data_IF_929564605057
#
_entry.id   IF_929564605057
#
_cell.length_a   1.000
_cell.length_b   1.000
_cell.length_c   1.000
_cell.angle_alpha   90.00
_cell.angle_beta   90.00
_cell.angle_gamma   90.00
#
_symmetry.space_group_name_H-M   'P 1'
#
loop_
_entity.id
_entity.type
_entity.pdbx_description
1 polymer ?
#
# COMPACT_ATOMS: atom_id res chain seq x y z
N UNK A 1 29.62 -18.71 28.87
CA UNK A 1 29.14 -17.14 28.80
C UNK A 1 28.78 -17.11 27.04
N UNK A 2 29.66 -17.76 25.97
CA UNK A 2 29.19 -17.95 24.43
C UNK A 2 27.71 -18.03 24.12
N UNK A 3 27.30 -19.14 24.56
CA UNK A 3 26.32 -20.23 24.72
C UNK A 3 24.57 -19.13 25.28
N UNK A 4 24.27 -18.19 25.97
CA UNK A 4 24.32 -17.23 26.54
C UNK A 4 23.96 -16.27 25.54
N UNK A 5 24.86 -16.12 24.67
CA UNK A 5 24.90 -14.50 23.58
C UNK A 5 24.45 -15.31 22.32
N UNK A 6 24.76 -16.28 21.92
CA UNK A 6 23.96 -16.91 21.13
C UNK A 6 22.11 -17.23 21.08
N UNK A 7 21.74 -17.74 22.13
CA UNK A 7 20.50 -17.95 22.54
C UNK A 7 19.61 -16.02 22.01
N UNK A 8 19.93 -15.59 22.96
CA UNK A 8 19.59 -14.19 22.63
C UNK A 8 19.66 -13.47 21.20
N UNK A 9 20.96 -13.66 20.74
CA UNK A 9 20.70 -13.20 19.48
C UNK A 9 20.18 -13.89 18.42
N UNK A 10 19.79 -14.99 18.77
CA UNK A 10 18.34 -15.97 17.85
C UNK A 10 16.80 -15.40 18.41
N UNK A 11 17.06 -15.46 19.63
CA UNK A 11 15.52 -14.83 19.83
C UNK A 11 15.04 -13.42 19.87
N UNK A 12 16.39 -12.98 19.33
CA UNK A 12 16.01 -11.29 18.99
C UNK A 12 15.79 -11.23 17.35
N UNK A 13 16.20 -11.88 16.58
CA UNK A 13 16.39 -12.16 15.02
C UNK A 13 15.05 -12.47 15.25
N UNK A 14 14.37 -13.73 15.66
CA UNK A 14 12.78 -14.26 15.72
C UNK A 14 12.04 -13.46 16.11
N UNK A 15 11.77 -12.22 17.36
CA UNK A 15 11.15 -11.14 17.37
C UNK A 15 11.28 -10.25 16.16
N UNK A 16 12.11 -9.90 15.18
CA UNK A 16 12.10 -9.22 14.75
C UNK A 16 11.59 -9.67 13.22
N UNK A 17 11.55 -10.84 12.78
CA UNK A 17 11.04 -11.27 11.54
C UNK A 17 9.71 -11.54 11.86
N UNK A 18 9.02 -11.76 13.13
CA UNK A 18 7.77 -11.20 12.91
C UNK A 18 6.90 -10.09 12.85
N UNK A 19 7.60 -9.06 12.51
CA UNK A 19 7.26 -7.60 12.02
C UNK A 19 7.79 -7.08 10.02
N UNK A 20 7.48 -8.54 9.31
CA UNK A 20 7.28 -8.22 8.16
C UNK A 20 6.23 -8.06 7.77
N UNK A 21 5.90 -6.68 7.09
CA UNK A 21 4.71 -6.07 6.25
C UNK A 21 4.67 -6.53 4.93
N UNK A 22 3.54 -7.08 5.08
CA UNK A 22 2.98 -7.84 3.67
C UNK A 22 3.13 -6.47 2.45
N UNK A 23 3.76 -6.56 1.74
CA UNK A 23 3.63 -5.84 0.00
C UNK A 23 2.26 -6.08 -0.47
N UNK A 24 1.84 -5.25 -0.72
CA UNK A 24 0.32 -4.81 -1.65
C UNK A 24 0.68 -5.62 -2.87
N UNK A 25 0.09 -6.13 -3.57
CA UNK A 25 0.05 -7.20 -4.87
C UNK A 25 0.18 -5.92 -5.69
N UNK A 26 1.37 -6.38 -6.75
CA UNK A 26 1.30 -5.62 -8.16
C UNK A 26 -0.03 -5.89 -8.84
N UNK A 27 -0.57 -4.50 -9.32
CA UNK A 27 -1.86 -4.65 -9.70
C UNK A 27 -1.52 -3.53 -11.45
N UNK A 28 -1.85 -4.77 -12.68
CA UNK A 28 -1.84 -4.08 -13.90
C UNK A 28 -3.22 -3.48 -14.38
N UNK A 29 -3.51 -2.34 -14.97
CA UNK A 29 -4.71 -2.00 -14.95
C UNK A 29 -4.68 -0.96 -16.45
N UNK A 30 -6.17 -0.66 -16.92
CA UNK A 30 -6.21 0.14 -18.02
C UNK A 30 -7.23 1.79 -17.20
N UNK A 31 -6.43 2.75 -17.89
CA UNK A 31 -6.91 3.59 -17.49
C UNK A 31 -8.06 4.34 -18.10
N UNK A 32 -9.38 4.91 -17.96
CA UNK A 32 -10.18 5.46 -18.64
C UNK A 32 -9.82 6.20 -20.35
N UNK A 33 -8.71 6.28 -20.61
CA UNK A 33 -8.19 7.11 -21.73
C UNK A 33 -7.54 5.77 -22.25
N UNK A 34 -7.79 4.79 -22.01
CA UNK A 34 -6.86 3.46 -22.59
C UNK A 34 -5.58 3.24 -22.51
N UNK A 35 -4.79 4.07 -21.99
CA UNK A 35 -3.72 3.68 -21.38
C UNK A 35 -3.36 2.51 -20.58
N UNK A 36 -2.58 1.28 -20.86
CA UNK A 36 -2.03 0.51 -20.03
C UNK A 36 -1.17 1.02 -18.51
N UNK A 37 -1.53 0.62 -17.53
CA UNK A 37 -0.25 1.08 -15.86
C UNK A 37 -0.65 0.47 -15.68
N UNK A 38 0.78 0.04 -14.45
CA UNK A 38 1.02 -0.95 -13.54
C UNK A 38 0.69 -0.50 -12.07
N UNK A 39 0.58 -0.76 -10.96
CA UNK A 39 0.80 -0.61 -9.42
C UNK A 39 2.39 0.14 -9.36
N UNK A 40 2.95 -0.59 -9.88
CA UNK A 40 4.63 -0.54 -9.55
C UNK A 40 6.12 0.50 -10.21
N UNK A 41 4.57 1.14 -10.86
CA UNK A 41 5.11 3.05 -11.35
C UNK A 41 5.46 3.83 -10.29
N UNK A 42 4.14 3.35 -9.34
CA UNK A 42 4.16 3.94 -8.28
C UNK A 42 4.87 3.77 -6.78
N UNK A 43 5.82 3.56 -6.81
CA UNK A 43 6.73 2.54 -6.29
C UNK A 43 7.18 3.58 -5.43
N UNK A 44 7.38 3.66 -3.93
CA UNK A 44 8.07 5.79 -3.16
C UNK A 44 6.92 5.91 -2.92
N UNK A 45 5.88 5.73 -3.70
CA UNK A 45 4.67 6.81 -3.42
C UNK A 45 3.87 6.41 -2.52
N UNK A 46 3.03 7.30 -1.70
CA UNK A 46 1.88 6.91 -1.36
C UNK A 46 0.36 7.13 -2.36
N UNK A 47 0.20 5.50 -2.34
CA UNK A 47 -0.90 5.01 -3.67
C UNK A 47 -2.35 5.10 -2.76
N UNK A 48 -3.41 5.97 -3.04
CA UNK A 48 -4.37 5.36 -2.54
C UNK A 48 -5.87 4.36 -3.66
N UNK A 49 -5.89 3.46 -2.91
CA UNK A 49 -6.94 2.61 -3.99
C UNK A 49 -8.29 2.93 -3.99
N UNK A 50 -9.29 3.37 -4.31
CA UNK A 50 -10.71 3.40 -3.96
C UNK A 50 -11.63 2.88 -4.98
N UNK A 51 -12.36 1.72 -4.33
CA UNK A 51 -12.95 1.26 -4.92
C UNK A 51 -14.85 1.97 -4.76
N UNK A 52 -15.26 2.39 -6.09
CA UNK A 52 -16.31 2.98 -6.15
C UNK A 52 -17.00 2.78 -6.59
N UNK A 53 -18.52 3.29 -7.22
CA UNK A 53 -19.34 2.75 -8.38
C UNK A 53 -20.18 3.89 -8.85
N UNK A 54 -20.51 4.67 -9.99
CA UNK A 54 -21.35 5.13 -10.15
C UNK A 54 -22.71 5.94 -9.85
N UNK A 55 -23.37 4.07 -9.09
CA UNK A 55 -24.69 4.14 -8.75
C UNK A 55 -24.66 4.37 -7.01
N UNK A 56 -23.32 4.16 -6.74
CA UNK A 56 -23.12 5.23 -5.41
C UNK A 56 -23.16 5.82 -5.11
N UNK A 57 -24.42 6.83 -4.75
CA UNK A 57 -24.55 8.57 -4.55
C UNK A 57 -23.50 8.94 -3.63
N UNK A 58 -23.21 8.16 -2.25
CA UNK A 58 -22.66 8.71 -1.67
C UNK A 58 -20.97 8.33 -1.73
N UNK A 59 -20.42 7.67 -2.45
CA UNK A 59 -18.93 7.68 -3.03
C UNK A 59 -18.62 8.74 -3.85
N UNK A 60 -19.90 9.13 -5.16
CA UNK A 60 -19.38 10.31 -6.05
C UNK A 60 -19.34 11.68 -5.31
N UNK A 61 -20.02 11.85 -4.12
CA UNK A 61 -20.08 12.88 -3.20
C UNK A 61 -18.86 13.47 -2.53
N UNK A 62 -18.12 11.88 -2.10
CA UNK A 62 -16.73 11.96 -1.91
C UNK A 62 -15.97 12.35 -2.55
N UNK A 63 -16.14 11.83 -3.95
CA UNK A 63 -14.58 11.58 -5.06
C UNK A 63 -14.25 13.36 -5.20
N UNK A 64 -14.81 14.68 -4.52
CA UNK A 64 -14.03 15.82 -4.94
C UNK A 64 -12.99 15.83 -3.69
N UNK A 65 -13.25 15.49 -2.38
CA UNK A 65 -12.02 15.65 -2.06
C UNK A 65 -11.40 14.66 -1.10
N UNK A 66 -11.31 13.32 -2.27
CA UNK A 66 -10.23 12.67 -2.46
C UNK A 66 -9.22 13.50 -3.36
N UNK A 67 -9.64 14.20 -4.47
CA UNK A 67 -9.11 14.95 -5.53
C UNK A 67 -8.23 16.00 -4.60
N UNK A 68 -9.06 16.98 -4.01
CA UNK A 68 -8.48 18.17 -3.39
C UNK A 68 -7.35 17.46 -2.42
N UNK A 69 -7.44 16.28 -2.07
CA UNK A 69 -6.55 15.99 -0.63
C UNK A 69 -4.82 15.70 -1.68
N UNK A 70 -5.40 15.04 -3.10
CA UNK A 70 -4.29 14.73 -4.00
C UNK A 70 -3.71 15.74 -4.07
N UNK A 71 -4.40 16.97 -4.57
CA UNK A 71 -3.52 18.10 -5.01
C UNK A 71 -3.17 19.23 -4.10
N UNK A 72 -3.27 18.70 -2.63
CA UNK A 72 -2.54 18.94 -1.48
C UNK A 72 -0.73 18.28 -0.84
N UNK A 73 -1.17 17.11 -1.33
CA UNK A 73 0.52 16.20 -1.08
C UNK A 73 1.22 15.92 -1.87
#
# INVERSE_FOLDING_TARGET
MLARRTVALFALCAALAGCAKETAPAVDYVLLNGQKASSQQWAGKVMLVNFWATSCATCVKEMPQIVATHGKF
#
